data_IF_204511561033
#
_entry.id   IF_204511561033
#
_cell.length_a   1.000
_cell.length_b   1.000
_cell.length_c   1.000
_cell.angle_alpha   90.00
_cell.angle_beta   90.00
_cell.angle_gamma   90.00
#
_symmetry.space_group_name_H-M   'P 1'
#
loop_
_entity.id
_entity.type
_entity.pdbx_description
1 polymer ?
#
# COMPACT_ATOMS: atom_id res chain seq x y z
N UNK A 1 -12.80 -13.19 -23.69
CA UNK A 1 -11.21 -12.74 -23.16
C UNK A 1 -12.17 -12.13 -21.74
N UNK A 2 -12.20 -12.98 -20.57
CA UNK A 2 -12.75 -12.53 -19.36
C UNK A 2 -11.37 -13.26 -18.46
N UNK A 3 -9.95 -12.80 -18.75
CA UNK A 3 -8.93 -12.97 -17.47
C UNK A 3 -9.42 -12.26 -16.05
N UNK A 4 -10.42 -12.49 -14.91
CA UNK A 4 -10.67 -11.72 -14.18
C UNK A 4 -9.88 -10.84 -13.86
N UNK A 5 -10.01 -9.97 -12.90
CA UNK A 5 -9.43 -8.82 -11.34
C UNK A 5 -9.08 -9.70 -10.32
N UNK A 6 -9.12 -11.39 -10.77
CA UNK A 6 -8.58 -12.45 -9.39
C UNK A 6 -6.87 -11.97 -9.52
N UNK A 7 -6.37 -11.38 -8.16
CA UNK A 7 -5.40 -11.94 -7.95
C UNK A 7 -5.16 -13.10 -8.52
N UNK A 8 -4.00 -13.52 -9.15
CA UNK A 8 -4.06 -15.03 -9.43
C UNK A 8 -2.94 -15.40 -8.86
N UNK A 9 -2.22 -15.17 -7.68
CA UNK A 9 -1.01 -15.58 -6.95
C UNK A 9 -1.39 -14.97 -5.71
N UNK A 10 -1.14 -15.32 -4.58
CA UNK A 10 -0.60 -14.98 -2.75
C UNK A 10 -0.18 -13.54 -3.11
N UNK A 11 0.96 -13.65 -3.47
CA UNK A 11 1.63 -12.54 -4.43
C UNK A 11 1.00 -10.94 -4.60
N UNK A 12 -0.07 -11.32 -5.03
CA UNK A 12 -0.66 -9.99 -5.72
C UNK A 12 -1.73 -10.03 -4.93
N UNK A 13 -2.52 -10.98 -4.43
CA UNK A 13 -2.98 -10.51 -2.86
C UNK A 13 -2.41 -9.81 -2.13
N UNK A 14 -1.26 -10.24 -1.33
CA UNK A 14 -0.52 -9.25 -0.65
C UNK A 14 -0.27 -7.65 -0.99
N UNK A 15 -0.43 -7.91 -2.53
CA UNK A 15 0.19 -6.13 -3.18
C UNK A 15 -0.94 -5.27 -3.12
N UNK A 16 -2.60 -6.21 -3.63
CA UNK A 16 -3.45 -5.17 -3.34
C UNK A 16 -3.68 -4.65 -1.95
N UNK A 17 -3.49 -5.68 -0.80
CA UNK A 17 -3.74 -5.09 0.36
C UNK A 17 -2.57 -4.04 1.15
N UNK A 18 -1.54 -4.74 0.33
CA UNK A 18 -0.52 -3.02 0.86
C UNK A 18 -1.40 -1.84 -0.07
N UNK A 19 -1.56 -1.69 -1.27
CA UNK A 19 -1.74 -0.46 -1.31
C UNK A 19 -3.05 -0.25 -0.67
N UNK A 20 -4.09 -1.10 -0.25
CA UNK A 20 -5.44 -0.64 0.53
C UNK A 20 -4.55 -0.04 2.13
N UNK A 21 -3.70 -0.82 2.19
CA UNK A 21 -3.02 -0.07 3.61
C UNK A 21 -2.47 1.27 3.45
N UNK A 22 -1.55 1.18 2.56
CA UNK A 22 -0.77 2.82 2.12
C UNK A 22 -1.79 3.85 2.05
N UNK A 23 -2.97 3.68 0.98
CA UNK A 23 -4.14 4.72 0.66
C UNK A 23 -4.54 4.68 2.03
N UNK A 24 -5.20 3.73 2.99
CA UNK A 24 -5.78 3.99 4.82
C UNK A 24 -4.74 5.47 5.12
N UNK A 25 -3.08 4.82 5.19
CA UNK A 25 -2.55 5.76 5.94
C UNK A 25 -1.89 7.36 5.55
N UNK A 26 -2.59 7.34 4.85
CA UNK A 26 -1.76 8.45 3.46
C UNK A 26 -3.10 9.43 3.38
N UNK A 27 -4.70 8.89 3.54
CA UNK A 27 -6.03 9.42 3.56
C UNK A 27 -6.14 10.73 4.34
N UNK A 28 -5.33 11.03 5.28
CA UNK A 28 -5.59 12.01 6.48
C UNK A 28 -6.17 12.07 7.24
N UNK A 29 -7.16 11.11 7.15
CA UNK A 29 -8.19 10.60 8.09
C UNK A 29 -7.68 9.54 8.57
N UNK A 30 -6.50 9.02 9.04
CA UNK A 30 -6.11 7.94 9.50
C UNK A 30 -5.53 7.74 11.34
N UNK A 31 -6.37 6.53 11.32
CA UNK A 31 -6.56 6.76 12.81
C UNK A 31 -5.49 5.66 13.50
N UNK A 32 -5.02 5.87 15.04
CA UNK A 32 -4.50 5.34 15.85
C UNK A 32 -4.46 3.54 15.56
N UNK A 33 -6.02 3.60 15.51
CA UNK A 33 -6.63 1.90 14.88
C UNK A 33 -5.88 1.27 13.75
N UNK A 34 -6.23 2.24 12.84
CA UNK A 34 -5.29 1.80 11.15
C UNK A 34 -3.97 1.68 11.52
N UNK A 35 -3.39 2.65 12.40
CA UNK A 35 -1.79 2.32 12.21
C UNK A 35 -1.74 1.14 12.76
N UNK A 36 -2.27 0.26 13.75
CA UNK A 36 -1.93 -0.72 14.72
C UNK A 36 -2.67 -1.62 13.90
N UNK A 37 -3.43 -1.48 12.81
CA UNK A 37 -4.12 -2.60 11.97
C UNK A 37 -2.78 -3.36 10.71
N UNK A 38 -2.75 -1.64 10.25
CA UNK A 38 -1.43 -1.84 9.27
C UNK A 38 -0.08 -2.59 9.79
N UNK A 39 0.07 -2.14 11.65
CA UNK A 39 1.23 -3.08 11.96
C UNK A 39 0.86 -4.60 12.11
N UNK A 40 0.08 -4.86 12.47
CA UNK A 40 -0.16 -5.99 12.73
C UNK A 40 -0.55 -7.20 11.50
N UNK A 41 -1.06 -6.27 10.31
CA UNK A 41 -1.09 -7.10 8.99
C UNK A 41 0.34 -7.04 8.73
N UNK A 42 1.49 -6.20 9.02
CA UNK A 42 3.00 -6.01 7.99
C UNK A 42 3.55 -7.14 9.07
N UNK A 43 3.05 -7.52 10.15
CA UNK A 43 4.18 -8.85 11.24
C UNK A 43 3.68 -10.15 11.05
N UNK A 44 2.45 -10.12 9.90
CA UNK A 44 1.66 -11.58 9.91
C UNK A 44 3.51 -12.62 9.15
N UNK A 45 3.95 -12.02 8.16
CA UNK A 45 4.94 -12.81 7.45
C UNK A 45 6.00 -11.90 7.05
N UNK A 46 7.02 -12.38 6.27
CA UNK A 46 7.87 -11.59 5.41
C UNK A 46 7.66 -11.00 4.41
N UNK A 47 6.44 -11.92 3.87
CA UNK A 47 5.15 -11.59 2.61
C UNK A 47 5.09 -10.18 2.69
N UNK A 48 4.37 -10.43 3.77
CA UNK A 48 3.17 -9.08 3.93
C UNK A 48 4.23 -7.77 4.32
N UNK A 49 4.92 -7.87 5.20
CA UNK A 49 6.29 -6.84 5.41
C UNK A 49 7.26 -6.40 3.64
N UNK A 50 7.30 -7.16 2.94
CA UNK A 50 7.78 -6.97 1.58
C UNK A 50 7.26 -5.96 0.89
N UNK A 51 5.48 -6.87 0.66
CA UNK A 51 4.58 -6.37 -0.46
C UNK A 51 4.60 -4.41 0.51
N UNK A 52 4.77 -4.85 1.39
CA UNK A 52 4.02 -2.84 1.93
C UNK A 52 5.51 -2.29 1.91
N UNK A 53 6.71 -2.57 1.94
CA UNK A 53 7.68 -2.10 1.68
C UNK A 53 7.71 -1.88 -0.09
N UNK A 54 7.45 -2.60 -0.82
CA UNK A 54 7.32 -2.47 -2.66
C UNK A 54 6.71 -1.47 -2.88
N UNK A 55 4.93 -1.35 -2.15
CA UNK A 55 3.92 -0.51 -2.30
C UNK A 55 4.28 1.30 -1.99
N UNK A 56 4.85 0.98 -0.87
CA UNK A 56 5.59 2.16 0.18
C UNK A 56 6.82 3.18 -0.94
N UNK A 57 7.88 1.91 -1.12
CA UNK A 57 8.87 2.77 -2.26
C UNK A 57 8.24 3.55 -3.14
N UNK A 58 6.98 2.87 -4.00
CA UNK A 58 6.68 3.52 -5.77
C UNK A 58 5.76 5.19 -5.23
N UNK A 59 5.02 4.92 -3.93
CA UNK A 59 4.24 5.76 -3.30
C UNK A 59 5.44 7.22 -2.98
N UNK A 60 6.10 6.88 -1.90
CA UNK A 60 7.57 7.64 -1.87
C UNK A 60 8.49 8.72 -3.10
N UNK A 61 8.23 7.68 -4.29
CA UNK A 61 8.93 7.93 -5.28
C UNK A 61 7.85 9.03 -6.02
N UNK A 62 6.59 9.04 -6.24
CA UNK A 62 5.45 10.30 -6.37
C UNK A 62 5.61 11.29 -5.40
N UNK A 63 5.93 11.60 -4.36
CA UNK A 63 5.83 12.61 -3.79
C UNK A 63 6.66 13.64 -4.73
N UNK A 64 7.93 13.56 -5.43
CA UNK A 64 8.41 14.84 -6.03
C UNK A 64 7.89 14.93 -6.75
N UNK A 65 6.94 14.03 -7.72
CA UNK A 65 5.47 14.38 -8.47
C UNK A 65 4.84 15.60 -7.92
N UNK A 66 4.28 15.05 -7.06
CA UNK A 66 3.11 15.93 -6.17
C UNK A 66 3.73 17.40 -6.26
N UNK A 67 4.94 17.52 -5.59
CA UNK A 67 5.50 18.55 -5.16
C UNK A 67 5.64 19.65 -6.83
N UNK A 68 6.33 19.08 -7.59
CA UNK A 68 6.37 19.57 -8.43
C UNK A 68 4.60 19.94 -9.47
N UNK A 69 3.63 19.06 -8.99
CA UNK A 69 2.71 19.79 -9.44
C UNK A 69 1.66 20.76 -8.70
N UNK A 70 2.15 20.77 -7.45
CA UNK A 70 1.48 21.64 -6.77
C UNK A 70 2.33 23.14 -6.86
N UNK A 71 3.22 23.30 -7.40
CA UNK A 71 4.12 24.17 -7.45
C UNK A 71 3.61 25.25 -8.61
N UNK A 72 2.87 26.53 -8.42
CA UNK A 72 2.74 27.31 -9.49
C UNK A 72 3.96 27.75 -10.56
#
# INVERSE_FOLDING_TARGET
MSGTDYPESEQDRLEAEAVTWLVRLTSGETTENDRRAADSWRRQSLAHQRAFEKASRIWDGMEPLRDSLISP
#
